data_IF_674652036997
#
_entry.id   IF_674652036997
#
_cell.length_a   1.000
_cell.length_b   1.000
_cell.length_c   1.000
_cell.angle_alpha   90.00
_cell.angle_beta   90.00
_cell.angle_gamma   90.00
#
_symmetry.space_group_name_H-M   'P 1'
#
loop_
_entity.id
_entity.type
_entity.pdbx_description
1 polymer ?
#
# COMPACT_ATOMS: atom_id res chain seq x y z
N UNK A 1 -12.71 14.73 -14.72
CA UNK A 1 -12.15 13.37 -14.38
C UNK A 1 -13.25 12.50 -14.02
N UNK A 2 -13.34 10.92 -14.43
CA UNK A 2 -14.34 10.05 -14.12
C UNK A 2 -13.50 9.11 -13.14
N UNK A 3 -14.55 8.87 -11.79
CA UNK A 3 -14.51 7.37 -11.23
C UNK A 3 -14.60 6.53 -11.98
N UNK A 4 -13.53 5.54 -12.35
CA UNK A 4 -13.40 4.35 -12.63
C UNK A 4 -13.30 2.67 -11.98
N UNK A 5 -12.72 3.38 -10.44
CA UNK A 5 -13.68 2.00 -9.43
C UNK A 5 -13.11 2.78 -7.75
N UNK A 6 -13.89 2.16 -7.03
CA UNK A 6 -13.45 2.86 -5.39
C UNK A 6 -13.57 2.04 -4.39
N UNK A 7 -13.08 2.01 -3.79
CA UNK A 7 -13.21 0.99 -1.90
C UNK A 7 -13.20 2.07 -0.75
N UNK A 8 -13.85 1.52 0.35
CA UNK A 8 -14.34 1.85 1.39
C UNK A 8 -12.96 1.38 1.78
N UNK A 9 -12.31 2.07 2.63
CA UNK A 9 -11.19 1.31 3.93
C UNK A 9 -11.36 1.95 5.29
N UNK A 10 -10.96 0.72 6.24
CA UNK A 10 -11.29 0.48 7.38
C UNK A 10 -10.78 1.73 8.13
N UNK A 11 -10.28 2.65 7.56
CA UNK A 11 -9.39 4.11 8.30
C UNK A 11 -9.22 4.81 6.90
N UNK A 12 -8.66 6.01 7.66
CA UNK A 12 -8.29 7.14 7.04
C UNK A 12 -7.05 6.51 6.01
N UNK A 13 -7.50 6.63 4.29
CA UNK A 13 -6.51 6.29 3.07
C UNK A 13 -5.54 7.78 3.79
N UNK A 14 -4.36 8.12 3.27
CA UNK A 14 -3.37 8.72 3.61
C UNK A 14 -2.07 9.13 2.46
N UNK A 15 -1.91 7.46 1.89
CA UNK A 15 -1.53 7.41 0.52
C UNK A 15 -1.88 6.76 -0.06
N UNK A 16 -1.24 6.89 -1.72
CA UNK A 16 -1.43 5.87 -2.33
C UNK A 16 -0.38 5.78 -3.78
N UNK A 17 -0.06 4.77 -3.97
CA UNK A 17 1.42 4.65 -5.19
C UNK A 17 1.37 3.35 -6.33
N UNK A 18 1.16 3.59 -6.98
CA UNK A 18 1.02 2.92 -8.38
C UNK A 18 2.41 1.92 -8.84
N UNK A 19 2.88 0.16 -8.27
CA UNK A 19 4.04 -0.44 -8.25
C UNK A 19 4.69 0.01 -9.98
N UNK A 20 5.98 0.89 -10.10
CA UNK A 20 6.30 1.24 -11.34
C UNK A 20 7.49 0.03 -12.23
N UNK A 21 6.60 -1.40 -11.88
CA UNK A 21 7.19 -2.14 -12.32
C UNK A 21 6.21 -2.85 -13.55
N UNK A 22 6.88 -3.10 -14.71
CA UNK A 22 5.93 -3.82 -16.10
C UNK A 22 5.07 -5.08 -15.34
N UNK A 23 4.89 -5.82 -14.61
CA UNK A 23 4.70 -7.24 -14.22
C UNK A 23 3.75 -6.76 -13.33
N UNK A 24 3.43 -5.52 -12.80
CA UNK A 24 3.11 -5.27 -11.86
C UNK A 24 2.42 -3.92 -12.02
N UNK A 25 1.96 -3.48 -13.44
CA UNK A 25 1.65 -1.71 -13.19
C UNK A 25 0.25 -1.50 -12.48
N UNK A 26 -0.81 -2.82 -12.80
CA UNK A 26 -1.93 -2.83 -12.06
C UNK A 26 -2.30 -3.00 -11.00
N UNK A 27 -0.88 -3.00 -10.34
CA UNK A 27 -1.01 -3.10 -8.65
C UNK A 27 -0.68 -1.76 -7.82
N UNK A 28 -1.71 -1.34 -6.90
CA UNK A 28 -2.33 0.23 -6.25
C UNK A 28 -1.65 -0.63 -5.01
N UNK A 29 -0.90 0.20 -4.41
CA UNK A 29 -0.39 0.35 -3.16
C UNK A 29 -1.23 1.66 -2.33
N UNK A 30 -2.59 1.63 -1.49
CA UNK A 30 -2.80 2.13 -0.15
C UNK A 30 -2.20 2.57 1.08
N UNK A 31 -2.00 3.05 2.11
CA UNK A 31 -1.78 3.20 3.30
C UNK A 31 -3.18 3.61 3.81
N UNK A 32 -3.41 3.47 5.23
CA UNK A 32 -3.60 3.93 6.36
C UNK A 32 -3.17 4.62 7.71
N UNK A 33 -3.97 5.67 8.03
CA UNK A 33 -3.72 5.88 9.47
C UNK A 33 -4.70 6.21 10.22
N UNK A 34 -4.81 5.67 11.24
CA UNK A 34 -5.96 5.49 12.17
C UNK A 34 -5.02 5.80 13.69
N UNK A 35 -5.46 7.18 14.32
CA UNK A 35 -5.53 7.42 15.24
C UNK A 35 -6.53 7.23 16.72
N UNK A 36 -6.10 6.46 17.47
CA UNK A 36 -7.01 6.06 18.23
C UNK A 36 -6.67 6.80 19.30
N UNK A 37 -7.48 7.62 20.29
CA UNK A 37 -7.52 8.80 21.32
C UNK A 37 -7.80 8.40 22.62
N UNK A 38 -7.57 8.79 23.99
CA UNK A 38 -7.40 8.14 25.16
C UNK A 38 -6.52 8.21 26.01
N UNK A 39 -6.56 7.76 27.07
CA UNK A 39 -5.35 7.36 28.17
C UNK A 39 -4.00 6.90 27.58
N UNK A 40 -4.36 5.52 26.76
CA UNK A 40 -3.33 5.14 25.84
C UNK A 40 -3.74 5.02 24.48
N UNK A 41 -2.72 6.09 24.16
CA UNK A 41 -3.32 6.80 22.67
C UNK A 41 -2.47 5.88 21.43
N UNK A 42 -3.13 5.42 20.41
CA UNK A 42 -2.47 4.35 19.57
C UNK A 42 -2.22 4.50 18.13
N UNK A 43 -1.39 4.39 17.65
CA UNK A 43 -1.56 4.78 15.79
C UNK A 43 -1.10 3.72 15.27
N UNK A 44 -2.51 3.23 14.59
CA UNK A 44 -2.98 2.17 13.62
C UNK A 44 -2.62 2.07 12.76
N UNK A 45 -2.23 1.08 11.25
CA UNK A 45 -2.25 1.48 10.17
C UNK A 45 -2.61 0.08 9.17
N UNK A 46 -2.61 0.25 8.02
CA UNK A 46 -2.54 -0.85 7.42
C UNK A 46 -1.95 -0.68 5.76
N UNK A 47 -0.87 -1.75 5.13
CA UNK A 47 -0.70 -1.31 3.78
C UNK A 47 -1.76 -2.28 2.88
N UNK A 48 -2.38 -1.99 1.85
CA UNK A 48 -3.74 -2.61 1.41
C UNK A 48 -2.80 -2.76 -0.13
N UNK A 49 -2.71 -3.94 -0.73
CA UNK A 49 -2.18 -3.97 -2.13
C UNK A 49 -3.69 -4.38 -3.29
N UNK A 50 -3.60 -3.72 -4.47
CA UNK A 50 -5.06 -3.67 -5.09
C UNK A 50 -4.41 -4.22 -6.30
N UNK A 51 -5.46 -4.99 -7.16
CA UNK A 51 -5.38 -5.40 -8.17
C UNK A 51 -6.21 -4.14 -9.32
N UNK A 52 -5.80 -3.76 -10.34
CA UNK A 52 -6.76 -2.20 -10.69
C UNK A 52 -6.93 -3.03 -12.24
N UNK A 53 -7.90 -2.81 -12.62
CA UNK A 53 -8.68 -3.24 -13.95
C UNK A 53 -9.43 -1.49 -14.27
N UNK A 54 -8.97 -1.01 -14.77
CA UNK A 54 -10.00 0.40 -15.36
C UNK A 54 -10.84 0.25 -16.43
N UNK A 55 -10.38 -1.11 -17.22
CA UNK A 55 -11.37 -1.07 -18.23
C UNK A 55 -12.40 -2.14 -17.91
N UNK A 56 -12.88 -2.82 -17.00
CA UNK A 56 -14.00 -3.42 -16.17
C UNK A 56 -14.11 -2.56 -14.91
N UNK A 57 -13.42 -1.63 -14.30
CA UNK A 57 -13.96 -0.45 -13.35
C UNK A 57 -13.69 -1.03 -12.28
N UNK A 58 -12.83 -2.28 -11.98
CA UNK A 58 -12.44 -2.36 -10.60
C UNK A 58 -11.16 -2.45 -10.22
N UNK A 59 -11.47 -2.56 -8.70
CA UNK A 59 -10.30 -1.87 -8.08
C UNK A 59 -10.15 -3.28 -6.44
N UNK A 60 -9.89 -4.40 -6.57
CA UNK A 60 -9.93 -5.62 -6.12
C UNK A 60 -8.69 -5.37 -4.79
N UNK A 61 -9.46 -5.64 -3.52
CA UNK A 61 -8.15 -5.81 -2.68
C UNK A 61 -7.64 -7.40 -2.67
N UNK A 62 -6.56 -7.21 -3.39
CA UNK A 62 -5.78 -8.74 -3.33
C UNK A 62 -5.04 -8.97 -1.75
N UNK A 63 -4.38 -7.94 -1.17
CA UNK A 63 -3.81 -7.93 0.06
C UNK A 63 -3.83 -7.07 1.30
N UNK A 64 -3.97 -7.46 2.55
CA UNK A 64 -3.79 -6.90 3.53
C UNK A 64 -2.66 -6.83 4.37
N UNK A 65 -1.66 -5.68 4.90
CA UNK A 65 -0.88 -6.00 5.90
C UNK A 65 -1.27 -5.16 6.75
N UNK A 66 -1.49 -5.41 8.67
CA UNK A 66 -1.69 -4.28 9.75
C UNK A 66 -0.28 -4.02 10.12
N UNK A 67 -0.15 -2.52 11.03
CA UNK A 67 1.09 -2.20 10.82
C UNK A 67 0.61 -0.96 11.80
N UNK A 68 1.77 -0.20 12.14
CA UNK A 68 1.47 1.09 12.74
C UNK A 68 1.01 2.42 11.73
N UNK A 69 0.28 3.41 12.01
CA UNK A 69 -0.18 4.57 11.44
C UNK A 69 1.16 4.68 10.36
N UNK A 70 0.84 4.72 9.09
CA UNK A 70 2.11 4.97 7.68
C UNK A 70 1.14 6.05 7.58
N UNK A 71 2.61 7.42 7.27
CA UNK A 71 3.02 8.96 7.54
C UNK A 71 3.08 8.88 5.51
N UNK A 72 3.87 7.74 4.96
CA UNK A 72 4.27 7.89 3.11
C UNK A 72 4.96 6.40 2.93
N UNK A 73 4.36 5.79 1.76
CA UNK A 73 5.15 5.20 1.23
C UNK A 73 5.77 5.25 -0.82
N UNK A 74 6.77 4.16 -0.27
CA UNK A 74 7.26 4.46 -1.68
C UNK A 74 8.04 3.11 -2.09
N UNK A 75 7.51 3.32 -3.79
CA UNK A 75 7.87 2.01 -4.21
C UNK A 75 9.26 2.15 -4.94
N UNK A 76 10.30 1.59 -5.14
CA UNK A 76 11.64 1.10 -5.49
C UNK A 76 11.51 1.77 -7.26
N UNK A 77 12.16 2.27 -7.74
CA UNK A 77 11.59 2.65 -9.46
C UNK A 77 13.18 1.61 -10.04
N UNK A 78 14.05 1.16 -9.06
CA UNK A 78 14.66 -0.51 -9.61
C UNK A 78 14.31 -1.58 -8.97
N UNK A 79 14.91 -3.04 -9.71
CA UNK A 79 14.61 -3.68 -8.98
C UNK A 79 16.16 -4.15 -8.18
N UNK A 80 16.02 -4.28 -7.17
CA UNK A 80 17.58 -4.37 -6.58
C UNK A 80 18.37 -5.51 -6.17
N UNK A 81 17.91 -6.55 -6.73
CA UNK A 81 18.25 -8.07 -6.90
C UNK A 81 17.85 -8.56 -7.67
N UNK A 82 18.81 -9.72 -8.79
CA UNK A 82 18.37 -10.31 -9.77
C UNK A 82 18.70 -11.86 -9.24
N UNK A 83 17.35 -12.77 -9.14
CA UNK A 83 15.93 -12.12 -9.85
C UNK A 83 15.43 -11.35 -8.96
N UNK A 84 15.24 -10.03 -8.92
CA UNK A 84 14.39 -9.39 -7.81
C UNK A 84 13.23 -9.17 -7.96
N UNK A 85 12.23 -9.03 -6.79
CA UNK A 85 10.90 -8.52 -6.62
C UNK A 85 11.01 -7.22 -6.55
N UNK A 86 9.58 -6.24 -6.73
CA UNK A 86 9.34 -4.50 -6.34
C UNK A 86 9.12 -4.81 -4.92
N UNK A 87 10.02 -3.61 -4.46
CA UNK A 87 10.31 -3.30 -3.04
C UNK A 87 9.09 -1.95 -2.84
N UNK A 88 8.20 -2.30 -1.56
CA UNK A 88 8.06 -1.01 -1.34
C UNK A 88 8.31 -0.60 0.03
N UNK A 89 8.70 0.65 0.32
CA UNK A 89 9.20 1.04 1.50
C UNK A 89 7.82 1.94 2.16
N UNK A 90 8.02 2.08 3.38
CA UNK A 90 6.81 2.34 4.64
C UNK A 90 7.32 3.65 5.62
N UNK A 91 7.39 4.62 5.86
CA UNK A 91 7.37 5.06 7.03
C UNK A 91 5.85 5.34 8.15
N UNK A 92 6.51 5.44 8.98
CA UNK A 92 5.26 5.12 10.00
C UNK A 92 5.20 5.67 11.51
N UNK A 93 4.43 5.83 12.37
CA UNK A 93 4.07 6.98 13.42
C UNK A 93 4.99 5.59 14.46
N UNK A 94 5.67 4.98 14.36
CA UNK A 94 6.57 3.98 15.43
C UNK A 94 7.95 4.83 14.90
N UNK A 95 8.48 5.81 14.61
CA UNK A 95 9.60 6.20 14.05
C UNK A 95 9.87 4.95 13.46
N UNK A 96 9.57 4.09 12.60
CA UNK A 96 10.13 3.21 11.81
C UNK A 96 9.98 3.12 10.76
N UNK A 97 11.04 2.94 9.23
CA UNK A 97 11.40 2.66 8.21
C UNK A 97 11.56 1.14 7.55
N UNK A 98 10.50 1.01 6.77
CA UNK A 98 10.00 -0.58 6.65
C UNK A 98 10.49 -0.65 5.30
N UNK A 99 11.36 -1.86 4.69
CA UNK A 99 10.75 -1.97 3.32
C UNK A 99 10.37 -3.55 3.25
N UNK A 100 9.41 -3.32 2.36
CA UNK A 100 8.30 -5.12 2.00
C UNK A 100 8.84 -5.26 0.29
N UNK A 101 8.86 -6.64 0.16
CA UNK A 101 8.80 -7.23 -0.88
C UNK A 101 7.71 -7.70 -1.68
N UNK A 102 7.14 -7.52 -2.58
CA UNK A 102 6.07 -8.08 -3.27
C UNK A 102 6.70 -9.38 -4.05
N UNK A 103 6.16 -10.24 -3.48
CA UNK A 103 6.02 -11.95 -4.38
C UNK A 103 5.16 -11.93 -4.79
N UNK A 104 5.74 -12.62 -6.29
CA UNK A 104 3.99 -13.27 -6.99
C UNK A 104 3.60 -14.58 -6.32
N UNK A 105 2.16 -14.41 -6.85
CA UNK A 105 2.04 -15.65 -6.24
C UNK A 105 1.82 -16.35 -7.85
N UNK A 106 3.02 -17.91 -7.37
CA UNK A 106 3.59 -19.21 -8.09
C UNK A 106 2.64 -19.84 -8.90
#
# INVERSE_FOLDING_TARGET
VLEVGSCILDGNADAVEFCPHESFYNVLAASTYVLQEGDRPCRSGCIMLFDVDAEAGQLELIQKVETAGIFDIKWSPRLLQNPGCPLLAQADADGSVRIHSLQGSD
#
